data_IF_398692020584
#
_entry.id   IF_398692020584
#
_cell.length_a   1.000
_cell.length_b   1.000
_cell.length_c   1.000
_cell.angle_alpha   90.00
_cell.angle_beta   90.00
_cell.angle_gamma   90.00
#
_symmetry.space_group_name_H-M   'P 1'
#
loop_
_entity.id
_entity.type
_entity.pdbx_description
1 polymer ?
#
# COMPACT_ATOMS: atom_id res chain seq x y z
N UNK A 1 -7.72 7.35 24.46
CA UNK A 1 -8.81 8.13 23.73
C UNK A 1 -8.67 7.67 22.06
N UNK A 2 -9.48 7.67 21.91
CA UNK A 2 -9.65 6.59 20.76
C UNK A 2 -9.26 7.94 19.41
N UNK A 3 -8.59 7.65 18.41
CA UNK A 3 -8.15 8.51 17.19
C UNK A 3 -9.96 8.42 16.12
N UNK A 4 -9.85 9.31 15.63
CA UNK A 4 -11.29 8.95 14.80
C UNK A 4 -10.89 8.11 13.87
N UNK A 5 -11.63 7.39 13.65
CA UNK A 5 -11.67 6.40 12.04
C UNK A 5 -11.76 7.22 10.81
N UNK A 6 -11.52 7.48 9.84
CA UNK A 6 -11.43 7.44 8.75
C UNK A 6 -12.76 6.76 8.30
N UNK A 7 -13.79 6.94 7.34
CA UNK A 7 -14.46 6.30 6.74
C UNK A 7 -14.26 5.38 6.09
N UNK A 8 -13.01 5.14 5.18
CA UNK A 8 -12.60 4.85 4.34
C UNK A 8 -11.89 3.70 4.69
N UNK A 9 -11.50 3.69 6.10
CA UNK A 9 -10.57 2.60 6.49
C UNK A 9 -11.60 0.90 6.64
N UNK A 10 -12.31 1.63 7.16
CA UNK A 10 -13.75 0.21 7.18
C UNK A 10 -13.79 -0.43 5.88
N UNK A 11 -13.78 0.68 5.15
CA UNK A 11 -13.89 0.19 3.21
C UNK A 11 -12.48 -0.65 2.60
N UNK A 12 -11.72 -0.37 3.13
CA UNK A 12 -10.53 -0.85 2.66
C UNK A 12 -9.97 -1.94 3.28
N UNK A 13 -10.06 -2.45 4.58
CA UNK A 13 -10.68 -3.81 5.46
C UNK A 13 -11.32 -4.77 4.75
N UNK A 14 -12.15 -3.98 4.67
CA UNK A 14 -13.54 -4.99 4.02
C UNK A 14 -13.04 -5.69 2.49
N UNK A 15 -12.46 -4.82 1.55
CA UNK A 15 -11.23 -5.12 -0.02
C UNK A 15 -10.69 -5.54 0.55
N UNK A 16 -9.70 -5.63 1.59
CA UNK A 16 -8.13 -6.31 1.72
C UNK A 16 -8.94 -7.78 1.78
N UNK A 17 -9.75 -7.99 2.78
CA UNK A 17 -10.21 -9.10 3.65
C UNK A 17 -10.84 -10.45 2.32
N UNK A 18 -11.58 -9.66 1.64
CA UNK A 18 -11.65 -10.59 0.65
C UNK A 18 -11.06 -11.43 -0.26
N UNK A 19 -11.71 -12.87 -0.31
CA UNK A 19 -10.22 -14.02 -0.57
C UNK A 19 -9.72 -13.60 -1.86
N UNK A 20 -10.22 -13.21 -2.99
CA UNK A 20 -9.17 -12.42 -4.57
C UNK A 20 -9.39 -11.05 -4.41
N UNK A 21 -8.62 -10.50 -3.34
CA UNK A 21 -8.06 -8.63 -3.32
C UNK A 21 -7.78 -8.28 -4.31
N UNK A 22 -8.25 -6.96 -4.83
CA UNK A 22 -7.36 -6.26 -5.90
C UNK A 22 -6.55 -5.23 -5.29
N UNK A 23 -5.61 -4.48 -6.02
CA UNK A 23 -5.12 -3.34 -5.42
C UNK A 23 -5.78 -2.63 -5.38
N UNK A 24 -5.83 -1.77 -4.18
CA UNK A 24 -6.49 -0.75 -3.72
C UNK A 24 -5.43 0.61 -3.70
N UNK A 25 -6.06 1.48 -4.63
CA UNK A 25 -5.23 2.73 -4.97
C UNK A 25 -6.21 3.72 -4.40
N UNK A 26 -5.39 4.77 -3.27
CA UNK A 26 -5.97 6.03 -2.80
C UNK A 26 -5.27 6.98 -2.79
N UNK A 27 -5.85 7.57 -4.10
CA UNK A 27 -5.35 8.95 -4.34
C UNK A 27 -6.27 10.43 -3.98
N UNK A 28 -5.58 11.31 -3.87
CA UNK A 28 -5.90 12.47 -3.32
C UNK A 28 -5.39 13.54 -2.75
N UNK A 29 -5.83 14.88 -2.56
CA UNK A 29 -5.42 16.13 -1.51
C UNK A 29 -3.97 15.48 -0.73
N UNK A 30 -2.81 16.71 -0.31
CA UNK A 30 -2.66 16.07 1.20
C UNK A 30 -3.77 16.39 2.08
N UNK A 31 -3.19 16.16 2.95
CA UNK A 31 -4.31 16.49 4.79
C UNK A 31 -5.46 15.74 4.39
N UNK A 32 -5.37 14.73 3.52
CA UNK A 32 -7.44 14.25 3.86
C UNK A 32 -6.98 12.85 4.62
N UNK A 33 -6.20 12.70 5.46
CA UNK A 33 -5.59 12.02 6.57
C UNK A 33 -5.42 10.42 5.80
N UNK A 34 -5.27 10.14 4.79
CA UNK A 34 -4.63 8.68 4.21
C UNK A 34 -3.72 8.27 5.06
N UNK A 35 -2.44 8.73 5.14
CA UNK A 35 -1.63 7.87 6.30
C UNK A 35 -1.96 7.74 7.21
N UNK A 36 -2.75 8.51 7.93
CA UNK A 36 -3.59 8.63 9.33
C UNK A 36 -4.40 7.11 9.48
N UNK A 37 -4.95 7.23 8.62
CA UNK A 37 -6.22 6.40 8.36
C UNK A 37 -5.51 4.92 7.91
N UNK A 38 -4.43 4.48 6.96
CA UNK A 38 -3.71 3.89 6.78
C UNK A 38 -3.14 2.82 8.26
N UNK A 39 -2.40 3.91 8.76
CA UNK A 39 -2.00 3.67 10.08
C UNK A 39 -2.63 2.81 10.85
N UNK A 40 -4.00 3.28 11.30
CA UNK A 40 -5.15 3.12 12.15
C UNK A 40 -5.36 1.21 11.70
N UNK A 41 -5.45 1.30 10.37
CA UNK A 41 -5.72 0.02 9.40
C UNK A 41 -4.57 -0.90 9.96
N UNK A 42 -3.27 -0.87 9.70
CA UNK A 42 -2.30 -1.80 10.12
C UNK A 42 -2.22 -1.91 11.50
N UNK A 43 -2.77 -0.73 12.49
CA UNK A 43 -2.44 -1.06 13.83
C UNK A 43 -3.61 -2.43 13.87
N UNK A 44 -4.48 -2.40 13.20
CA UNK A 44 -5.38 -3.00 13.46
C UNK A 44 -5.42 -4.83 12.21
N UNK A 45 -4.20 -4.89 11.87
CA UNK A 45 -3.54 -6.01 10.97
C UNK A 45 -3.42 -7.27 11.28
N UNK A 46 -4.09 -8.25 10.97
CA UNK A 46 -3.86 -9.30 12.17
C UNK A 46 -3.03 -10.42 10.92
N UNK A 47 -2.16 -9.91 10.03
CA UNK A 47 -1.16 -11.01 9.85
C UNK A 47 0.15 -9.53 9.38
N UNK A 48 1.27 -10.25 8.65
CA UNK A 48 1.96 -9.18 8.18
C UNK A 48 1.71 -8.41 7.54
N UNK A 49 2.64 -7.27 7.29
CA UNK A 49 2.38 -6.00 6.83
C UNK A 49 3.60 -5.18 6.68
N UNK A 50 3.96 -4.70 5.57
CA UNK A 50 5.29 -3.75 5.01
C UNK A 50 5.25 -2.51 4.61
N UNK A 51 5.08 -1.40 5.55
CA UNK A 51 5.10 0.03 4.95
C UNK A 51 6.30 0.62 4.22
N UNK A 52 6.68 1.14 3.15
CA UNK A 52 7.32 1.47 2.75
C UNK A 52 6.83 3.25 1.96
N UNK A 53 7.77 4.45 1.88
CA UNK A 53 7.32 5.71 1.78
C UNK A 53 8.36 5.89 0.28
N UNK A 54 7.93 6.29 -0.85
CA UNK A 54 8.82 7.02 -1.85
C UNK A 54 8.94 7.97 -1.26
N UNK A 55 8.54 9.18 -0.39
CA UNK A 55 8.82 10.62 0.17
C UNK A 55 10.03 10.28 0.82
N UNK A 56 10.73 9.28 1.45
CA UNK A 56 12.03 9.30 2.44
C UNK A 56 12.87 8.80 1.77
N UNK A 57 13.09 8.91 0.42
CA UNK A 57 14.49 8.47 -0.51
C UNK A 57 14.44 9.82 -1.49
N UNK A 58 15.58 10.30 -1.96
CA UNK A 58 16.09 11.24 -2.73
C UNK A 58 15.90 10.37 -4.12
N UNK A 59 15.52 9.15 -4.19
CA UNK A 59 15.32 8.56 -5.82
C UNK A 59 14.40 7.39 -5.18
N UNK A 60 13.40 7.28 -5.54
CA UNK A 60 13.03 5.77 -5.33
C UNK A 60 12.78 5.45 -7.19
N UNK A 61 12.79 4.35 -7.05
CA UNK A 61 12.70 3.97 -8.48
C UNK A 61 12.19 2.30 -8.87
N UNK A 62 12.23 2.18 -10.02
CA UNK A 62 11.84 0.56 -10.61
C UNK A 62 12.51 -0.46 -9.15
N UNK A 63 13.60 -0.07 -8.75
CA UNK A 63 14.78 -1.35 -8.26
C UNK A 63 14.20 -0.88 -6.82
N UNK A 64 13.92 0.15 -6.12
CA UNK A 64 13.22 0.19 -5.01
C UNK A 64 11.80 -0.32 -4.88
N UNK A 65 11.00 -0.45 -5.83
CA UNK A 65 9.87 -0.65 -5.81
C UNK A 65 9.88 -2.30 -5.58
N UNK A 66 10.91 -2.82 -6.39
CA UNK A 66 11.01 -4.38 -6.66
C UNK A 66 11.16 -4.60 -5.12
N UNK A 67 12.27 -4.11 -4.54
CA UNK A 67 12.75 -4.26 -3.32
C UNK A 67 11.82 -4.22 -2.02
N UNK A 68 10.66 -3.27 -1.98
CA UNK A 68 9.90 -3.74 -1.41
C UNK A 68 8.62 -4.30 -1.04
N UNK A 69 8.32 -4.77 -2.82
CA UNK A 69 7.16 -5.88 -3.16
C UNK A 69 7.85 -7.53 -2.47
N UNK A 70 9.36 -7.27 -3.12
CA UNK A 70 10.11 -8.43 -2.39
C UNK A 70 9.93 -9.04 -0.99
N UNK A 71 10.31 -7.89 -0.26
CA UNK A 71 9.93 -7.43 1.34
C UNK A 71 9.06 -8.33 1.74
N UNK A 72 8.04 -7.68 1.13
CA UNK A 72 6.66 -8.40 1.18
C UNK A 72 6.30 -9.39 1.21
N UNK A 73 6.53 -9.85 -0.09
CA UNK A 73 6.67 -11.19 -0.18
C UNK A 73 6.87 -12.39 0.03
N UNK A 74 8.76 -11.94 0.71
CA UNK A 74 8.75 -13.53 1.93
C UNK A 74 8.54 -13.44 3.48
N UNK A 75 7.52 -12.33 3.71
CA UNK A 75 6.77 -12.38 5.10
C UNK A 75 5.77 -13.23 4.78
N UNK A 76 5.33 -13.99 3.55
CA UNK A 76 4.45 -15.31 3.94
C UNK A 76 3.08 -14.74 3.19
N UNK A 77 2.27 -15.89 3.26
CA UNK A 77 1.22 -15.25 2.67
C UNK A 77 0.30 -14.45 3.03
N UNK A 78 -0.79 -13.66 2.28
CA UNK A 78 -1.61 -12.97 2.53
C UNK A 78 -1.04 -11.55 3.15
N UNK A 79 0.33 -11.49 3.25
CA UNK A 79 0.99 -10.12 3.77
C UNK A 79 0.55 -8.72 2.67
N UNK A 80 0.47 -7.97 3.67
CA UNK A 80 -0.08 -6.59 3.15
C UNK A 80 1.06 -5.58 2.53
N UNK A 81 0.89 -5.09 1.82
CA UNK A 81 2.17 -4.15 1.32
C UNK A 81 1.40 -2.69 1.24
N UNK A 82 2.18 -1.64 1.59
CA UNK A 82 1.81 -0.53 1.69
C UNK A 82 2.94 0.50 1.31
N UNK A 83 2.94 1.07 0.04
CA UNK A 83 3.28 1.78 -0.73
C UNK A 83 2.95 3.68 -0.66
N UNK A 84 3.59 4.27 0.12
CA UNK A 84 2.90 5.51 0.37
C UNK A 84 3.97 6.59 -0.41
N UNK A 85 3.16 7.51 -1.08
CA UNK A 85 3.45 8.85 -2.32
C UNK A 85 4.29 7.76 -3.60
N UNK A 86 3.38 6.92 -3.65
CA UNK A 86 4.40 5.89 -4.85
C UNK A 86 3.49 6.71 -5.97
N UNK A 87 3.64 7.87 -6.50
CA UNK A 87 4.01 8.64 -7.54
C UNK A 87 5.12 9.33 -7.48
N UNK A 88 6.04 9.38 -6.81
CA UNK A 88 7.22 10.07 -6.38
C UNK A 88 8.27 8.67 -7.38
N UNK A 89 7.33 8.01 -7.71
CA UNK A 89 8.70 6.61 -7.90
C UNK A 89 8.05 7.01 -9.77
N UNK A 90 9.38 6.74 -10.32
CA UNK A 90 8.67 6.96 -11.93
C UNK A 90 8.67 5.85 -12.42
N UNK A 91 7.55 5.93 -13.26
CA UNK A 91 6.79 4.58 -14.21
C UNK A 91 6.33 3.45 -13.18
N UNK A 92 5.97 4.20 -12.04
CA UNK A 92 5.41 3.53 -10.94
C UNK A 92 4.03 2.59 -11.45
N UNK A 93 3.46 2.91 -12.27
CA UNK A 93 2.06 2.44 -12.98
C UNK A 93 2.82 0.71 -13.40
N UNK A 94 3.38 0.64 -14.59
CA UNK A 94 4.14 -0.22 -15.94
C UNK A 94 4.74 -0.83 -13.88
N UNK A 95 5.59 -0.77 -13.41
CA UNK A 95 6.46 -1.27 -12.29
C UNK A 95 5.54 -2.19 -11.52
N UNK A 96 4.43 -1.79 -11.15
CA UNK A 96 3.35 -2.26 -9.74
C UNK A 96 2.68 -3.66 -10.48
N UNK A 97 2.44 -3.10 -12.31
CA UNK A 97 1.25 -3.91 -12.75
C UNK A 97 2.28 -4.99 -13.08
N UNK A 98 3.87 -5.23 -13.46
CA UNK A 98 4.16 -6.23 -13.94
C UNK A 98 4.57 -6.84 -12.65
N UNK A 99 4.75 -6.77 -11.31
CA UNK A 99 5.11 -7.41 -10.33
C UNK A 99 3.87 -7.64 -10.09
N UNK A 100 2.33 -7.18 -9.72
CA UNK A 100 0.97 -7.95 -9.73
C UNK A 100 0.75 -8.58 -10.66
N UNK A 101 0.89 -8.87 -12.01
CA UNK A 101 0.59 -9.75 -12.94
C UNK A 101 1.29 -11.14 -13.28
N UNK A 102 2.57 -10.68 -12.34
CA UNK A 102 3.68 -12.28 -12.10
C UNK A 102 3.08 -12.82 -11.05
N UNK A 103 2.33 -13.07 -9.76
CA UNK A 103 1.77 -13.73 -9.04
C UNK A 103 0.24 -12.98 -8.75
N UNK A 104 -0.54 -12.80 -9.44
CA UNK A 104 -1.93 -11.77 -8.76
C UNK A 104 -2.48 -12.15 -7.54
N UNK A 105 -2.64 -11.51 -6.95
CA UNK A 105 -3.24 -11.95 -5.20
C UNK A 105 -2.51 -12.37 -4.54
N UNK A 106 -0.91 -12.65 -4.48
CA UNK A 106 -0.57 -13.11 -3.32
C UNK A 106 -0.19 -12.25 -2.18
N UNK A 107 -0.15 -11.19 -2.10
CA UNK A 107 -0.09 -9.75 -1.55
C UNK A 107 -1.51 -9.16 -1.41
N UNK A 108 -1.70 -8.56 -0.53
CA UNK A 108 -2.60 -7.56 -0.16
C UNK A 108 -1.76 -6.15 -0.74
N UNK A 109 -2.54 -5.39 -1.59
CA UNK A 109 -1.32 -3.84 -1.71
C UNK A 109 -2.51 -2.99 -1.54
N UNK A 110 -1.77 -2.05 -1.15
CA UNK A 110 -2.25 -0.46 -1.04
C UNK A 110 -1.27 0.60 -1.60
N UNK A 111 -1.96 1.42 -2.33
CA UNK A 111 -0.90 2.15 -2.56
C UNK A 111 -1.45 3.50 -2.33
N UNK A 112 -0.27 4.62 -1.89
CA UNK A 112 -0.90 5.75 -1.27
C UNK A 112 -0.21 7.16 -2.65
N UNK A 113 -1.59 7.82 -2.92
CA UNK A 113 -0.81 8.84 -4.20
C UNK A 113 -0.85 10.32 -3.14
N UNK A 114 -0.72 11.42 -3.81
CA UNK A 114 -0.89 12.51 -3.59
C UNK A 114 -1.53 13.36 -4.83
N UNK A 115 -2.37 14.13 -4.72
CA UNK A 115 -2.59 14.64 -5.77
C UNK A 115 -2.41 16.10 -5.46
N UNK A 116 -1.47 17.06 -6.65
CA UNK A 116 -1.21 18.60 -6.05
C UNK A 116 -1.69 19.24 -5.91
#
# INVERSE_FOLDING_TARGET
MDSFERPFVARLEQRLAEPAPLMQVLVGPRQVGKTTGVRQLLSRWSGPWHYASADDLLVADRTWLLAQWQTASRMGEGGLLVIDEVQKAPNWTEAIKSLWDAAPGRLRVVLLGSSA
#
